data_IF_633981756172
#
_entry.id   IF_633981756172
#
_cell.length_a   1.000
_cell.length_b   1.000
_cell.length_c   1.000
_cell.angle_alpha   90.00
_cell.angle_beta   90.00
_cell.angle_gamma   90.00
#
_symmetry.space_group_name_H-M   'P 1'
#
loop_
_entity.id
_entity.type
_entity.pdbx_description
1 polymer ?
#
# COMPACT_ATOMS: atom_id res chain seq x y z
N UNK A 1 -22.22 -16.37 -29.42
CA UNK A 1 -23.56 -15.56 -28.86
C UNK A 1 -23.71 -16.41 -27.80
N UNK A 2 -23.93 -15.19 -27.19
CA UNK A 2 -24.27 -15.49 -25.54
C UNK A 2 -25.54 -15.98 -24.97
N UNK A 3 -25.65 -17.15 -24.53
CA UNK A 3 -26.72 -18.27 -24.49
C UNK A 3 -27.87 -17.46 -23.70
N UNK A 4 -29.33 -17.35 -24.52
CA UNK A 4 -30.53 -16.33 -23.54
C UNK A 4 -30.80 -17.22 -22.49
N UNK A 5 -30.31 -18.51 -21.88
CA UNK A 5 -30.74 -19.20 -20.43
C UNK A 5 -29.62 -20.07 -19.94
N UNK A 6 -29.77 -19.88 -19.04
CA UNK A 6 -28.98 -20.51 -17.69
C UNK A 6 -28.74 -21.54 -17.89
N UNK A 7 -29.75 -22.46 -18.42
CA UNK A 7 -29.42 -23.65 -19.09
C UNK A 7 -28.88 -23.82 -20.07
N UNK A 8 -28.61 -23.64 -21.33
CA UNK A 8 -28.04 -23.01 -22.04
C UNK A 8 -26.31 -22.67 -21.95
N UNK A 9 -26.35 -21.57 -21.05
CA UNK A 9 -24.83 -21.35 -19.80
C UNK A 9 -24.14 -22.59 -19.38
N UNK A 10 -24.82 -22.91 -18.90
CA UNK A 10 -24.44 -24.37 -17.99
C UNK A 10 -24.37 -25.18 -19.10
N UNK A 11 -24.77 -25.81 -20.15
CA UNK A 11 -24.19 -26.66 -21.05
C UNK A 11 -23.05 -25.99 -21.82
N UNK A 12 -22.95 -25.02 -22.38
CA UNK A 12 -21.92 -23.99 -22.56
C UNK A 12 -20.65 -24.49 -22.24
N UNK A 13 -20.50 -24.43 -20.67
CA UNK A 13 -19.31 -24.42 -20.05
C UNK A 13 -19.20 -26.01 -19.81
N UNK A 14 -19.65 -27.05 -19.56
CA UNK A 14 -20.00 -28.24 -19.65
C UNK A 14 -19.34 -28.57 -21.17
N UNK A 15 -19.26 -27.96 -22.21
CA UNK A 15 -18.83 -28.26 -23.34
C UNK A 15 -17.45 -28.08 -24.06
N UNK A 16 -17.04 -26.89 -22.85
CA UNK A 16 -15.44 -26.76 -23.27
C UNK A 16 -14.38 -27.14 -22.41
N UNK A 17 -13.78 -28.11 -23.62
CA UNK A 17 -12.64 -28.78 -22.89
C UNK A 17 -11.40 -28.18 -21.44
N UNK A 18 -11.26 -29.17 -20.43
CA UNK A 18 -10.37 -27.96 -20.05
C UNK A 18 -8.68 -28.47 -20.23
N UNK A 19 -8.22 -27.34 -19.69
CA UNK A 19 -6.67 -27.61 -19.78
C UNK A 19 -5.96 -28.32 -18.96
N UNK A 20 -4.63 -29.09 -19.15
CA UNK A 20 -4.30 -29.88 -18.36
C UNK A 20 -3.67 -29.12 -16.94
N UNK A 21 -4.25 -29.83 -15.52
CA UNK A 21 -3.79 -29.41 -14.64
C UNK A 21 -5.01 -28.09 -13.82
N UNK A 22 -6.11 -28.08 -15.24
CA UNK A 22 -6.81 -26.81 -14.47
C UNK A 22 -8.41 -27.63 -14.14
N UNK A 23 -8.93 -27.09 -12.95
CA UNK A 23 -10.68 -26.97 -12.63
C UNK A 23 -11.05 -27.72 -14.04
N UNK A 24 -11.92 -27.94 -14.23
CA UNK A 24 -13.14 -27.98 -15.64
C UNK A 24 -13.75 -27.07 -15.17
N UNK A 25 -13.67 -26.12 -16.49
CA UNK A 25 -14.80 -24.96 -16.63
C UNK A 25 -16.18 -25.01 -15.62
N UNK A 26 -16.45 -25.87 -16.17
CA UNK A 26 -18.18 -26.04 -15.12
C UNK A 26 -17.76 -25.74 -13.59
N UNK A 27 -16.69 -26.66 -13.29
CA UNK A 27 -16.73 -26.95 -11.66
C UNK A 27 -15.72 -25.52 -10.86
N UNK A 28 -15.37 -24.72 -11.92
CA UNK A 28 -14.50 -23.54 -11.82
C UNK A 28 -15.71 -22.36 -11.68
N UNK A 29 -16.79 -22.33 -12.69
CA UNK A 29 -17.67 -21.58 -12.84
C UNK A 29 -18.57 -21.97 -11.32
N UNK A 30 -18.61 -23.28 -10.97
CA UNK A 30 -19.80 -23.47 -9.73
C UNK A 30 -18.82 -22.80 -8.27
N UNK A 31 -17.31 -23.12 -8.59
CA UNK A 31 -16.64 -22.71 -7.29
C UNK A 31 -16.64 -21.29 -7.32
N UNK A 32 -16.50 -20.38 -8.34
CA UNK A 32 -16.59 -18.53 -8.29
C UNK A 32 -18.77 -18.54 -7.46
N UNK A 33 -19.43 -19.24 -8.18
CA UNK A 33 -20.75 -19.17 -7.80
C UNK A 33 -20.95 -19.09 -6.93
N UNK A 34 -20.61 -20.19 -5.79
CA UNK A 34 -20.63 -20.66 -4.48
C UNK A 34 -20.29 -19.11 -3.25
N UNK A 35 -19.39 -18.75 -3.80
CA UNK A 35 -18.82 -17.52 -3.38
C UNK A 35 -19.38 -16.06 -3.64
N UNK A 36 -20.00 -15.86 -4.73
CA UNK A 36 -20.95 -15.03 -4.48
C UNK A 36 -21.92 -14.57 -3.41
N UNK A 37 -21.96 -13.14 -3.15
CA UNK A 37 -22.74 -12.69 -2.21
C UNK A 37 -24.07 -12.66 -2.37
N UNK A 38 -24.86 -12.99 -3.41
CA UNK A 38 -25.77 -12.46 -3.99
C UNK A 38 -27.50 -14.11 -3.49
N UNK A 39 -25.97 -15.25 -3.10
CA UNK A 39 -27.02 -16.37 -2.66
C UNK A 39 -26.90 -15.84 -1.32
N UNK A 40 -28.64 -17.35 -1.23
CA UNK A 40 -28.52 -17.04 0.13
C UNK A 40 -28.37 -18.73 0.69
N UNK A 41 -27.57 -18.82 1.83
CA UNK A 41 -27.13 -19.59 2.17
C UNK A 41 -27.38 -21.64 2.16
N UNK A 42 -29.01 -21.49 1.71
CA UNK A 42 -29.44 -22.75 0.95
C UNK A 42 -29.15 -23.11 0.06
N UNK A 43 -29.06 -21.69 -0.96
CA UNK A 43 -28.65 -21.95 -2.30
C UNK A 43 -27.08 -22.32 -2.68
N UNK A 44 -26.46 -21.93 -1.65
CA UNK A 44 -24.76 -22.02 -1.29
C UNK A 44 -24.48 -23.58 -0.70
N UNK A 45 -25.70 -24.29 0.38
CA UNK A 45 -25.49 -24.88 0.65
C UNK A 45 -25.81 -26.38 -0.49
N UNK A 46 -26.87 -26.09 -1.29
CA UNK A 46 -27.22 -26.99 -2.68
C UNK A 46 -25.72 -26.96 -3.34
N UNK A 47 -25.21 -25.90 -3.86
CA UNK A 47 -24.03 -26.16 -4.98
C UNK A 47 -22.91 -27.01 -4.11
N UNK A 48 -22.86 -26.53 -2.97
CA UNK A 48 -21.73 -27.31 -2.29
C UNK A 48 -21.93 -28.72 -2.16
N UNK A 49 -23.18 -29.24 -1.67
CA UNK A 49 -23.53 -30.64 -1.75
C UNK A 49 -23.46 -31.61 -3.30
N UNK A 50 -23.92 -30.67 -4.28
CA UNK A 50 -23.80 -30.76 -5.79
C UNK A 50 -22.24 -31.28 -6.08
N UNK A 51 -21.68 -30.11 -5.72
CA UNK A 51 -20.20 -30.22 -5.82
C UNK A 51 -19.14 -31.64 -5.72
N UNK A 52 -19.80 -31.65 -3.94
CA UNK A 52 -18.86 -32.65 -3.22
C UNK A 52 -18.36 -33.84 -4.26
N UNK A 53 -19.57 -34.64 -4.78
CA UNK A 53 -18.82 -36.32 -5.44
C UNK A 53 -18.83 -35.67 -7.02
N UNK A 54 -18.59 -34.69 -7.40
CA UNK A 54 -17.40 -34.21 -8.70
C UNK A 54 -16.14 -34.02 -8.57
N UNK A 55 -16.04 -34.40 -7.28
CA UNK A 55 -14.29 -34.73 -6.36
C UNK A 55 -13.90 -32.70 -6.53
N UNK A 56 -14.86 -31.80 -6.59
CA UNK A 56 -14.00 -30.77 -5.97
C UNK A 56 -13.94 -30.83 -4.18
N UNK A 57 -12.80 -30.89 -4.27
CA UNK A 57 -12.67 -29.96 -2.57
C UNK A 57 -13.16 -29.12 -2.69
N UNK A 58 -14.43 -28.39 -2.35
CA UNK A 58 -14.57 -27.99 -1.90
C UNK A 58 -13.77 -27.69 -0.07
N UNK A 59 -12.68 -26.95 -0.60
CA UNK A 59 -12.46 -26.28 0.84
C UNK A 59 -13.03 -25.71 1.44
N UNK A 60 -13.82 -25.90 2.62
CA UNK A 60 -13.81 -24.75 3.56
C UNK A 60 -12.54 -23.91 3.55
N UNK A 61 -12.33 -22.73 2.28
CA UNK A 61 -12.27 -21.53 2.61
C UNK A 61 -13.49 -21.45 3.61
N UNK A 62 -13.55 -21.86 4.97
CA UNK A 62 -14.28 -20.90 6.23
C UNK A 62 -13.95 -19.44 5.45
N UNK A 63 -15.09 -18.81 6.18
CA UNK A 63 -14.64 -17.31 6.22
C UNK A 63 -13.61 -16.86 6.70
N UNK A 64 -12.72 -17.73 7.53
CA UNK A 64 -11.14 -17.88 8.18
C UNK A 64 -10.38 -17.27 6.73
N UNK A 65 -10.01 -17.19 5.53
CA UNK A 65 -10.08 -15.91 5.09
C UNK A 65 -10.69 -14.71 5.90
N UNK A 66 -10.33 -15.03 7.54
CA UNK A 66 -10.43 -14.28 8.43
C UNK A 66 -8.73 -12.95 7.82
N UNK A 67 -9.21 -12.35 6.88
CA UNK A 67 -8.03 -10.90 6.70
C UNK A 67 -7.53 -10.81 7.88
N UNK A 68 -6.40 -11.54 7.94
CA UNK A 68 -5.17 -11.89 9.11
C UNK A 68 -5.07 -9.77 9.50
N UNK A 69 -5.24 -9.40 10.17
CA UNK A 69 -5.21 -8.19 10.45
C UNK A 69 -3.97 -8.03 10.59
N UNK A 70 -3.67 -7.36 9.36
CA UNK A 70 -1.64 -6.68 9.19
C UNK A 70 -1.31 -6.28 10.11
N UNK A 71 0.14 -6.75 10.87
CA UNK A 71 0.36 -6.10 11.76
C UNK A 71 1.24 -5.06 11.23
N UNK A 72 0.73 -3.67 11.92
CA UNK A 72 1.92 -2.63 10.94
C UNK A 72 2.49 -1.43 11.83
N UNK A 73 3.65 -1.44 11.58
CA UNK A 73 4.52 -0.72 12.64
C UNK A 73 4.20 0.83 11.38
N UNK A 74 3.73 1.96 12.46
CA UNK A 74 3.27 3.19 11.86
C UNK A 74 4.19 4.13 12.38
N UNK A 75 4.85 5.09 11.79
CA UNK A 75 5.85 5.65 11.54
C UNK A 75 5.36 7.00 11.14
N UNK A 76 5.09 7.94 12.12
CA UNK A 76 5.11 9.44 11.78
C UNK A 76 6.02 10.28 11.90
N UNK A 77 6.40 11.33 10.92
CA UNK A 77 7.40 12.05 10.83
C UNK A 77 6.78 13.93 10.55
N UNK A 78 6.57 14.76 11.36
CA UNK A 78 6.37 15.73 11.09
C UNK A 78 7.57 16.98 11.53
N UNK A 79 7.23 17.81 10.39
CA UNK A 79 8.26 19.26 11.01
C UNK A 79 7.76 19.75 12.51
N UNK A 80 8.91 19.97 13.18
CA UNK A 80 8.84 20.77 14.33
C UNK A 80 7.60 22.10 14.45
N UNK A 81 7.48 23.02 13.38
CA UNK A 81 6.94 23.88 13.22
C UNK A 81 6.33 23.72 11.69
N UNK A 82 5.17 24.26 12.00
CA UNK A 82 4.31 24.21 10.35
C UNK A 82 4.89 25.67 9.53
N UNK A 83 5.40 26.51 10.55
CA UNK A 83 5.69 28.01 10.22
C UNK A 83 7.37 27.91 10.19
N UNK A 84 8.34 27.54 10.84
CA UNK A 84 9.50 27.14 10.69
C UNK A 84 10.33 26.12 10.27
N UNK A 85 10.78 26.35 9.01
CA UNK A 85 11.56 25.11 8.38
C UNK A 85 13.03 25.22 9.35
N UNK A 86 12.76 25.23 10.92
CA UNK A 86 14.25 25.09 11.50
C UNK A 86 14.30 23.71 11.58
N UNK A 87 15.74 23.13 11.45
CA UNK A 87 16.41 21.78 11.32
C UNK A 87 15.70 20.69 12.68
N UNK A 88 14.93 19.76 12.18
CA UNK A 88 14.15 19.19 13.26
C UNK A 88 12.44 18.74 13.04
N UNK A 89 12.21 17.41 12.43
CA UNK A 89 11.54 16.69 12.78
C UNK A 89 10.87 15.93 14.09
N UNK A 90 9.32 15.94 14.65
CA UNK A 90 8.85 15.53 15.63
C UNK A 90 8.96 13.80 15.31
N UNK A 91 9.37 12.57 15.73
CA UNK A 91 8.78 11.32 14.98
C UNK A 91 8.05 10.47 16.02
N UNK A 92 7.19 10.06 15.93
CA UNK A 92 6.39 9.51 16.61
C UNK A 92 5.87 7.92 16.45
N UNK A 93 5.99 6.51 16.62
CA UNK A 93 5.65 5.46 16.45
C UNK A 93 4.63 4.76 17.11
N UNK A 94 3.40 4.11 16.56
CA UNK A 94 2.77 3.15 16.69
C UNK A 94 2.93 1.35 16.15
N UNK A 95 2.33 0.70 16.96
CA UNK A 95 2.21 -0.53 16.59
C UNK A 95 0.53 -0.59 16.25
N UNK A 96 0.23 -1.07 15.18
CA UNK A 96 -1.29 -1.45 14.78
C UNK A 96 -1.65 -2.40 14.25
N UNK A 97 -3.18 -3.44 14.28
CA UNK A 97 -3.71 -4.13 13.83
C UNK A 97 -4.12 -3.22 12.63
N UNK A 98 -3.74 -3.49 11.14
CA UNK A 98 -4.14 -3.00 9.53
C UNK A 98 -5.34 -4.19 9.28
N UNK A 99 -6.81 -3.63 9.92
CA UNK A 99 -7.39 -4.44 9.88
C UNK A 99 -8.15 -4.36 7.99
N UNK A 100 -7.50 -4.18 6.73
CA UNK A 100 -7.42 -4.10 5.49
C UNK A 100 -7.43 -2.52 5.42
N UNK A 101 -6.35 -1.65 4.39
CA UNK A 101 -6.61 -0.62 4.25
C UNK A 101 -7.93 -0.06 3.34
N UNK A 102 -8.54 -1.12 2.49
CA UNK A 102 -9.94 -0.84 1.77
C UNK A 102 -11.38 -0.90 2.71
N UNK A 103 -11.03 -1.23 3.65
CA UNK A 103 -12.33 -0.86 5.06
C UNK A 103 -12.27 0.40 5.98
N UNK A 104 -13.77 0.41 5.55
CA UNK A 104 -13.94 2.33 6.24
C UNK A 104 -13.94 1.82 7.75
N UNK A 105 -14.38 0.85 8.34
CA UNK A 105 -15.16 0.84 9.81
C UNK A 105 -14.42 0.70 10.81
N UNK A 106 -13.26 0.04 10.67
CA UNK A 106 -12.36 -0.61 11.57
C UNK A 106 -12.26 0.62 13.43
N UNK A 107 -11.79 -0.01 13.91
CA UNK A 107 -11.08 0.93 15.22
C UNK A 107 -9.57 0.47 15.09
N UNK A 108 -8.83 1.56 15.09
CA UNK A 108 -7.61 1.10 15.45
C UNK A 108 -7.49 1.04 16.44
N UNK A 109 -6.54 -0.13 16.86
CA UNK A 109 -6.09 -0.48 17.88
C UNK A 109 -4.72 -0.37 17.76
N UNK A 110 -4.05 0.80 18.26
CA UNK A 110 -2.72 1.55 18.10
C UNK A 110 -1.97 1.22 19.53
N UNK A 111 -1.03 0.73 19.64
CA UNK A 111 0.08 1.16 20.88
C UNK A 111 1.29 1.51 20.60
N UNK A 112 1.24 2.64 21.11
CA UNK A 112 2.39 3.26 21.08
C UNK A 112 4.05 2.93 21.28
N UNK A 113 4.71 3.36 20.47
CA UNK A 113 6.36 2.62 20.27
C UNK A 113 6.84 4.20 21.15
N UNK A 114 8.02 3.71 22.61
CA UNK A 114 8.92 4.89 22.89
C UNK A 114 10.48 4.72 21.58
N UNK A 115 10.72 5.90 21.07
CA UNK A 115 11.87 6.11 20.72
C UNK A 115 12.79 6.24 21.94
N UNK A 116 13.69 5.87 21.95
CA UNK A 116 14.86 6.29 22.89
C UNK A 116 16.38 6.70 22.19
N UNK A 117 16.23 6.58 21.10
CA UNK A 117 17.45 7.82 20.25
C UNK A 117 17.18 9.23 20.92
N UNK A 118 18.21 9.25 21.29
CA UNK A 118 18.25 10.90 21.48
C UNK A 118 18.30 12.01 20.23
N UNK A 119 18.01 13.02 20.16
CA UNK A 119 17.79 13.80 18.88
C UNK A 119 19.42 14.20 18.45
N UNK A 120 19.89 14.68 17.42
CA UNK A 120 21.29 15.46 17.25
C UNK A 120 21.52 16.35 17.74
N UNK A 121 22.29 17.03 18.13
CA UNK A 121 22.34 18.67 19.20
C UNK A 121 22.31 19.35 18.15
N UNK A 122 22.30 19.58 16.88
CA UNK A 122 22.39 20.61 16.14
C UNK A 122 20.79 20.76 16.23
N UNK A 123 19.69 19.50 15.74
CA UNK A 123 18.27 19.71 15.39
C UNK A 123 17.58 19.44 16.57
N UNK A 124 18.60 19.48 17.93
CA UNK A 124 17.30 19.20 19.05
C UNK A 124 16.89 20.57 19.86
N UNK A 125 15.41 20.12 20.14
CA UNK A 125 15.19 18.68 20.44
C UNK A 125 14.15 17.94 19.42
N UNK A 126 14.29 18.05 18.18
CA UNK A 126 14.06 17.45 17.20
C UNK A 126 15.06 16.64 16.54
N UNK A 127 14.43 15.36 15.62
CA UNK A 127 15.43 14.13 14.90
C UNK A 127 16.11 14.90 13.39
N UNK A 128 17.07 14.78 13.08
CA UNK A 128 17.67 15.42 11.43
C UNK A 128 16.79 14.18 10.72
N UNK A 129 17.06 14.51 9.61
CA UNK A 129 16.76 13.30 8.62
C UNK A 129 17.59 12.29 8.36
N UNK A 130 18.56 12.69 9.01
CA UNK A 130 20.00 11.50 8.70
C UNK A 130 19.22 10.68 9.92
N UNK A 131 18.74 10.84 11.27
CA UNK A 131 18.27 10.13 12.15
C UNK A 131 17.51 9.21 12.11
N UNK A 132 16.49 9.32 10.80
CA UNK A 132 15.27 8.82 10.48
C UNK A 132 15.60 7.07 10.11
N UNK A 133 16.94 6.67 9.52
CA UNK A 133 16.99 5.26 9.33
C UNK A 133 17.93 4.77 10.84
N UNK A 134 17.77 5.87 11.73
CA UNK A 134 18.55 4.69 12.97
C UNK A 134 17.11 4.55 13.78
N UNK A 135 16.49 5.94 13.80
CA UNK A 135 15.17 5.52 14.27
C UNK A 135 14.24 4.05 13.95
N UNK A 136 14.63 3.70 12.34
CA UNK A 136 13.54 2.69 11.74
C UNK A 136 14.38 1.26 12.47
N UNK A 137 15.66 1.28 12.57
CA UNK A 137 16.99 0.31 12.73
C UNK A 137 15.82 -0.20 14.61
N UNK A 138 15.94 0.55 15.74
CA UNK A 138 15.54 0.67 16.95
C UNK A 138 13.96 0.21 16.76
N UNK A 139 13.11 1.16 16.01
CA UNK A 139 11.78 0.61 15.92
C UNK A 139 11.56 -1.13 15.65
N UNK A 140 11.92 -1.36 14.57
CA UNK A 140 12.24 -2.55 14.23
C UNK A 140 12.82 -3.76 15.44
N UNK A 141 13.91 -3.48 16.00
CA UNK A 141 14.60 -4.17 16.95
C UNK A 141 13.39 -4.04 18.23
N UNK A 142 12.51 -3.31 19.00
CA UNK A 142 11.75 -2.89 19.98
C UNK A 142 10.23 -4.09 19.00
N UNK A 143 10.39 -3.77 17.81
CA UNK A 143 9.42 -5.27 17.39
C UNK A 143 9.51 -5.93 17.85
N UNK A 144 10.58 -6.27 16.91
CA UNK A 144 10.83 -8.39 17.48
C UNK A 144 10.87 -8.46 18.99
N UNK A 145 11.81 -7.69 19.81
CA UNK A 145 12.10 -8.50 21.10
C UNK A 145 11.10 -8.31 21.90
N UNK A 146 10.27 -7.13 21.91
CA UNK A 146 9.43 -6.41 23.09
C UNK A 146 8.12 -7.55 22.63
N UNK A 147 7.79 -7.21 21.25
CA UNK A 147 6.57 -7.45 20.82
C UNK A 147 6.32 -8.96 20.06
N UNK A 148 7.58 -9.69 19.90
CA UNK A 148 8.03 -11.29 19.40
C UNK A 148 7.38 -11.29 17.58
N UNK A 149 7.41 -9.51 17.26
CA UNK A 149 6.80 -10.05 15.94
C UNK A 149 7.71 -9.72 14.96
N UNK A 150 7.64 -11.17 14.33
CA UNK A 150 8.33 -11.72 12.87
C UNK A 150 8.45 -10.42 11.71
N UNK A 151 9.71 -10.29 11.14
CA UNK A 151 10.01 -8.95 10.22
C UNK A 151 9.42 -9.74 9.31
N UNK A 152 9.23 -10.60 8.24
CA UNK A 152 8.16 -10.96 7.13
C UNK A 152 6.83 -10.57 7.43
N UNK A 153 6.21 -10.33 8.46
CA UNK A 153 5.45 -10.26 9.16
C UNK A 153 4.78 -9.10 9.26
N UNK A 154 5.65 -8.21 9.17
CA UNK A 154 5.46 -6.40 9.65
C UNK A 154 5.51 -5.62 8.72
N UNK A 155 4.42 -5.20 8.40
CA UNK A 155 4.11 -3.95 7.33
C UNK A 155 4.63 -2.66 8.09
N UNK A 156 5.23 -1.94 7.27
CA UNK A 156 6.21 -0.45 8.04
C UNK A 156 5.48 0.61 6.87
N UNK A 157 4.80 1.54 7.50
CA UNK A 157 3.57 2.65 6.89
C UNK A 157 4.75 3.65 7.47
N UNK A 158 5.08 4.60 6.69
CA UNK A 158 5.78 6.19 6.86
C UNK A 158 4.79 7.49 6.98
N UNK A 159 4.21 7.85 7.25
CA UNK A 159 3.48 9.01 7.28
C UNK A 159 4.48 10.23 7.13
N UNK A 160 5.31 10.79 6.11
CA UNK A 160 6.11 11.39 6.16
C UNK A 160 5.67 12.93 5.16
N UNK A 161 6.35 13.91 5.68
CA UNK A 161 5.83 15.03 5.09
C UNK A 161 6.49 15.31 3.89
N UNK A 162 5.97 16.58 2.72
CA UNK A 162 6.49 16.60 1.57
C UNK A 162 7.49 16.92 1.10
N UNK A 163 8.50 17.39 2.04
CA UNK A 163 9.79 17.36 1.59
C UNK A 163 10.50 15.89 1.84
N UNK A 164 10.52 15.32 2.40
CA UNK A 164 10.48 13.48 2.74
C UNK A 164 10.02 12.68 1.85
N UNK A 165 9.03 12.97 1.02
CA UNK A 165 8.11 12.25 0.22
C UNK A 165 8.88 11.03 -0.75
N UNK A 166 10.31 11.92 -1.15
CA UNK A 166 11.15 11.23 -2.08
C UNK A 166 12.43 10.34 -1.59
N UNK A 167 12.21 10.27 -0.14
CA UNK A 167 13.23 9.37 0.63
C UNK A 167 12.73 8.02 -0.15
N UNK A 168 14.37 7.37 -0.29
CA UNK A 168 14.06 5.81 -0.48
C UNK A 168 14.11 5.00 0.64
N UNK A 169 13.03 4.90 1.57
CA UNK A 169 12.37 4.28 2.81
C UNK A 169 12.89 2.92 2.94
N UNK A 170 12.00 2.30 1.37
CA UNK A 170 12.36 1.01 1.46
C UNK A 170 13.93 0.35 0.96
N UNK A 171 14.72 1.35 1.44
CA UNK A 171 15.92 0.92 1.20
C UNK A 171 16.67 1.14 2.27
N UNK A 172 16.07 1.78 3.21
CA UNK A 172 16.66 1.99 4.71
C UNK A 172 17.06 0.44 5.48
N UNK A 173 18.32 0.47 5.91
CA UNK A 173 18.93 -0.67 6.28
C UNK A 173 18.59 -0.88 8.06
N UNK A 174 18.05 -1.67 8.83
CA UNK A 174 18.22 -2.40 9.93
C UNK A 174 19.21 -3.38 9.87
N UNK A 175 19.68 -3.84 11.07
CA UNK A 175 20.51 -4.85 11.91
C UNK A 175 20.08 -5.50 12.30
N UNK A 176 20.15 -6.88 12.12
CA UNK A 176 19.62 -8.21 12.09
C UNK A 176 20.90 -9.11 13.04
N UNK A 177 20.76 -9.40 13.68
CA UNK A 177 21.34 -9.95 15.18
C UNK A 177 23.30 -9.27 14.73
N UNK A 178 24.43 -9.81 14.91
CA UNK A 178 25.72 -8.92 15.70
C UNK A 178 26.06 -8.44 14.04
N UNK A 179 25.94 -8.80 13.00
CA UNK A 179 26.98 -8.42 11.57
C UNK A 179 26.07 -8.00 10.71
N UNK A 180 24.88 -8.62 10.15
CA UNK A 180 23.96 -8.88 9.17
C UNK A 180 22.83 -7.62 9.03
N UNK A 181 23.20 -6.08 7.77
CA UNK A 181 21.90 -5.64 7.50
C UNK A 181 21.05 -5.99 6.24
N UNK A 182 19.95 -5.37 6.56
CA UNK A 182 19.44 -6.10 5.49
C UNK A 182 17.86 -4.30 5.07
N UNK A 183 17.49 -4.43 4.08
CA UNK A 183 17.34 -3.50 3.39
C UNK A 183 15.21 -3.88 4.03
N UNK A 184 14.62 -3.00 4.59
CA UNK A 184 13.16 -2.71 5.02
C UNK A 184 12.43 -3.58 3.46
N UNK A 185 12.57 -3.11 2.48
CA UNK A 185 11.74 -3.55 1.16
C UNK A 185 12.29 -4.78 1.15
N UNK A 186 13.38 -5.41 1.42
CA UNK A 186 13.53 -7.05 1.15
C UNK A 186 13.04 -7.87 1.97
N UNK A 187 12.79 -7.60 3.51
CA UNK A 187 12.80 -8.18 4.75
C UNK A 187 11.55 -8.24 5.16
N UNK A 188 10.81 -7.16 4.97
CA UNK A 188 9.23 -6.48 5.89
C UNK A 188 8.49 -7.38 4.53
N UNK A 189 6.98 -7.52 4.99
CA UNK A 189 6.00 -7.91 4.22
C UNK A 189 5.56 -6.75 3.60
N UNK A 190 5.34 -5.52 3.79
CA UNK A 190 5.46 -4.57 2.94
C UNK A 190 5.89 -3.19 3.35
N UNK A 191 6.35 -1.99 2.42
CA UNK A 191 6.27 -0.73 2.93
C UNK A 191 5.61 0.46 2.36
N UNK A 192 5.35 0.85 2.55
CA UNK A 192 3.65 1.85 2.87
C UNK A 192 4.34 3.06 2.82
N UNK A 193 3.80 4.02 1.75
CA UNK A 193 4.08 6.09 1.99
C UNK A 193 2.69 6.43 2.19
N UNK A 194 3.02 7.28 3.02
CA UNK A 194 1.65 8.26 3.72
C UNK A 194 2.05 9.40 3.29
N UNK A 195 1.48 10.61 3.26
CA UNK A 195 1.69 11.72 3.31
C UNK A 195 1.01 12.64 5.15
N UNK A 196 2.16 12.82 6.17
CA UNK A 196 1.55 13.43 6.95
C UNK A 196 0.69 14.44 6.86
N UNK A 197 1.31 15.15 5.97
CA UNK A 197 0.27 16.94 5.49
C UNK A 197 -0.73 16.61 5.21
N UNK A 198 -0.93 15.67 4.42
CA UNK A 198 -2.37 15.93 4.23
C UNK A 198 -3.49 15.25 5.37
N UNK A 199 -3.13 14.91 6.29
CA UNK A 199 -3.77 14.39 7.40
C UNK A 199 -3.85 14.80 8.78
N UNK A 200 -2.67 15.81 8.61
CA UNK A 200 -2.27 17.35 9.73
C UNK A 200 -2.53 18.43 9.45
N UNK A 201 -1.44 19.00 8.17
CA UNK A 201 -1.91 20.48 8.07
C UNK A 201 -3.06 21.21 7.22
N UNK A 202 -3.61 22.06 8.10
CA UNK A 202 -4.83 22.51 7.40
C UNK A 202 -4.90 23.15 6.31
N UNK A 203 -3.53 23.18 5.43
CA UNK A 203 -3.57 23.81 4.37
C UNK A 203 -4.46 22.54 3.32
N UNK A 204 -4.25 21.53 3.67
CA UNK A 204 -5.27 20.26 2.77
C UNK A 204 -6.90 20.02 3.01
N UNK A 205 -7.08 20.62 4.39
CA UNK A 205 -7.87 20.46 4.69
C UNK A 205 -9.52 20.64 3.92
N UNK A 206 -9.29 21.92 2.86
CA UNK A 206 -10.27 21.96 1.79
C UNK A 206 -10.25 20.39 0.89
N UNK A 207 -9.33 20.15 0.48
CA UNK A 207 -8.91 18.56 -0.48
C UNK A 207 -9.77 17.64 0.29
N UNK A 208 -10.14 17.33 1.18
CA UNK A 208 -10.47 16.50 2.19
C UNK A 208 -11.81 15.79 1.54
N UNK A 209 -12.51 16.38 1.32
CA UNK A 209 -13.69 16.74 1.03
C UNK A 209 -13.69 15.69 -0.89
N UNK A 210 -12.98 16.35 -1.31
CA UNK A 210 -12.62 15.50 -2.38
C UNK A 210 -11.60 14.40 -2.74
N UNK A 211 -11.10 14.07 -1.51
CA UNK A 211 -10.40 12.79 -1.00
C UNK A 211 -10.91 12.13 -0.93
N UNK A 212 -11.67 11.79 0.18
CA UNK A 212 -12.65 11.22 0.30
C UNK A 212 -13.65 10.76 -0.81
N UNK A 213 -14.09 11.33 -1.49
CA UNK A 213 -14.70 10.88 -2.73
C UNK A 213 -13.76 9.60 -3.87
N UNK A 214 -12.36 10.49 -3.89
CA UNK A 214 -11.90 9.92 -4.78
C UNK A 214 -11.02 8.48 -4.30
N UNK A 215 -11.43 8.25 -2.72
CA UNK A 215 -11.04 7.23 -1.88
C UNK A 215 -12.57 6.05 -2.60
N UNK A 216 -13.38 7.12 -2.33
CA UNK A 216 -14.78 5.90 -2.36
C UNK A 216 -14.91 5.36 -3.74
N UNK A 217 -14.37 5.77 -4.57
CA UNK A 217 -14.08 5.84 -6.11
C UNK A 217 -12.97 4.81 -6.26
N UNK A 218 -12.16 4.52 -6.09
CA UNK A 218 -11.60 3.42 -5.32
C UNK A 218 -12.07 2.47 -5.01
N UNK A 219 -12.66 2.09 -4.08
CA UNK A 219 -13.46 1.03 -3.64
C UNK A 219 -14.00 0.69 -4.47
N UNK A 220 -14.72 1.16 -5.19
CA UNK A 220 -15.73 0.28 -6.62
C UNK A 220 -15.18 -0.08 -7.70
N UNK A 221 -13.81 0.22 -7.40
CA UNK A 221 -12.72 -0.08 -8.99
C UNK A 221 -11.56 -0.88 -8.30
N UNK A 222 -11.26 -1.40 -7.32
CA UNK A 222 -10.41 -2.70 -7.06
C UNK A 222 -9.85 -3.40 -8.01
N UNK A 223 -10.68 -4.14 -8.72
CA UNK A 223 -10.26 -5.38 -9.03
C UNK A 223 -10.15 -4.68 -11.29
N UNK A 224 -9.93 -3.32 -11.56
CA UNK A 224 -9.56 -3.11 -12.05
C UNK A 224 -7.68 -2.91 -12.40
N UNK A 225 -7.50 -3.20 -13.73
CA UNK A 225 -6.48 -2.90 -13.69
C UNK A 225 -5.59 -1.56 -13.64
N UNK A 226 -4.44 -1.91 -12.63
CA UNK A 226 -3.31 -0.30 -12.68
C UNK A 226 -3.37 0.55 -13.59
N UNK A 227 -2.63 -0.22 -15.03
CA UNK A 227 -2.52 0.35 -16.19
C UNK A 227 -4.23 1.16 -16.65
N UNK A 228 -5.05 0.80 -16.68
CA UNK A 228 -6.23 1.79 -16.54
C UNK A 228 -6.55 2.79 -15.47
N UNK A 229 -6.42 1.94 -14.21
CA UNK A 229 -7.21 3.59 -13.20
C UNK A 229 -5.93 4.43 -12.77
N UNK A 230 -4.25 4.41 -13.19
CA UNK A 230 -3.20 5.28 -12.85
C UNK A 230 -3.39 6.12 -13.96
N UNK A 231 -3.55 7.04 -14.28
CA UNK A 231 -3.20 7.93 -15.37
C UNK A 231 -1.53 8.54 -15.22
N UNK A 232 -0.69 8.27 -16.12
CA UNK A 232 0.45 9.26 -16.47
C UNK A 232 0.56 10.44 -16.39
N UNK A 233 0.88 10.99 -15.23
CA UNK A 233 1.70 12.22 -15.48
C UNK A 233 2.97 12.51 -15.68
N UNK A 234 3.18 13.66 -16.23
CA UNK A 234 4.86 13.79 -16.64
C UNK A 234 5.52 15.12 -16.18
N UNK A 235 5.86 15.04 -14.99
CA UNK A 235 6.07 16.67 -14.22
C UNK A 235 7.26 17.40 -15.56
N UNK A 236 8.04 16.79 -15.98
CA UNK A 236 9.22 17.15 -17.01
C UNK A 236 8.44 18.15 -17.86
N UNK A 237 7.19 17.44 -18.32
CA UNK A 237 6.46 18.66 -19.64
C UNK A 237 5.46 19.16 -18.61
N UNK A 238 5.00 19.13 -17.73
CA UNK A 238 4.31 20.12 -17.00
C UNK A 238 2.70 19.05 -16.53
N UNK A 239 2.95 18.17 -17.02
CA UNK A 239 1.30 17.35 -16.87
C UNK A 239 1.21 16.73 -15.31
N UNK A 240 0.57 17.45 -14.74
CA UNK A 240 0.69 17.59 -13.20
C UNK A 240 -0.73 17.11 -13.02
N UNK A 241 -1.71 17.36 -13.84
CA UNK A 241 -3.25 17.00 -13.41
C UNK A 241 -3.77 15.95 -13.81
N UNK A 242 -4.85 15.73 -12.54
CA UNK A 242 -5.54 14.27 -13.06
C UNK A 242 -6.85 14.59 -13.86
N UNK A 243 -7.26 14.28 -14.75
CA UNK A 243 -9.09 14.71 -15.13
C UNK A 243 -9.59 13.53 -14.12
N UNK A 244 -10.24 14.09 -13.29
CA UNK A 244 -11.30 13.45 -12.10
C UNK A 244 -12.77 13.13 -12.90
N UNK A 245 -12.73 13.63 -13.85
CA UNK A 245 -14.00 13.34 -14.50
C UNK A 245 -14.09 11.77 -15.44
N UNK A 246 -12.99 11.38 -15.69
CA UNK A 246 -13.07 9.74 -16.08
C UNK A 246 -13.05 9.15 -14.86
N UNK A 247 -14.07 8.00 -14.39
CA UNK A 247 -14.67 7.65 -13.65
C UNK A 247 -13.70 6.69 -13.22
N UNK A 248 -13.05 5.82 -14.13
CA UNK A 248 -11.93 4.91 -13.84
C UNK A 248 -10.79 5.31 -13.45
N UNK A 249 -10.60 6.36 -12.93
CA UNK A 249 -9.15 6.95 -12.48
C UNK A 249 -9.44 7.06 -11.24
N UNK A 250 -8.53 7.07 -10.87
CA UNK A 250 -8.09 6.83 -8.88
C UNK A 250 -7.01 7.35 -8.61
N UNK A 251 -5.87 7.72 -9.06
CA UNK A 251 -4.62 7.68 -9.06
C UNK A 251 -3.82 8.20 -10.12
N UNK A 252 -2.46 8.65 -10.01
CA UNK A 252 -1.74 9.09 -10.79
C UNK A 252 -0.49 8.11 -10.79
N UNK A 253 0.16 7.65 -11.97
CA UNK A 253 2.02 7.24 -12.05
C UNK A 253 2.87 8.23 -13.07
N UNK A 254 4.19 8.42 -12.33
CA UNK A 254 4.97 9.04 -12.90
C UNK A 254 6.53 8.84 -12.58
N UNK A 255 7.10 9.70 -13.44
CA UNK A 255 8.90 9.89 -13.20
C UNK A 255 9.35 10.92 -12.55
N UNK A 256 9.71 10.81 -10.95
CA UNK A 256 10.21 12.22 -10.28
C UNK A 256 10.95 12.69 -11.07
N UNK A 257 10.60 14.16 -10.47
CA UNK A 257 11.49 15.38 -11.05
C UNK A 257 12.84 15.08 -10.75
N UNK A 258 13.77 15.20 -11.67
CA UNK A 258 15.00 15.68 -10.77
C UNK A 258 15.24 16.91 -9.80
N UNK A 259 14.80 17.63 -10.01
CA UNK A 259 14.93 19.28 -9.54
C UNK A 259 14.36 18.67 -8.28
N UNK A 260 14.66 19.26 -6.75
CA UNK A 260 14.13 19.15 -5.82
C UNK A 260 12.86 19.71 -5.43
N UNK A 261 12.86 21.18 -5.89
CA UNK A 261 11.60 22.40 -5.52
C UNK A 261 10.37 21.80 -6.73
N UNK A 262 11.03 21.42 -7.74
CA UNK A 262 9.68 21.15 -8.62
C UNK A 262 9.39 19.28 -8.00
N UNK A 263 10.16 18.55 -7.34
CA UNK A 263 8.87 17.74 -6.85
C UNK A 263 8.35 17.97 -5.77
N UNK A 264 8.63 18.79 -4.65
CA UNK A 264 7.98 19.03 -3.76
C UNK A 264 6.49 20.27 -4.20
N UNK A 265 6.72 21.11 -5.12
CA UNK A 265 5.17 21.44 -5.85
C UNK A 265 4.73 20.59 -6.26
N UNK A 266 5.03 19.64 -7.33
CA UNK A 266 4.43 18.14 -7.62
C UNK A 266 3.58 17.57 -6.72
N UNK A 267 4.00 17.26 -5.58
CA UNK A 267 3.80 16.68 -4.36
C UNK A 267 2.75 17.49 -3.50
N UNK A 268 2.80 18.75 -3.79
CA UNK A 268 1.68 20.01 -3.06
C UNK A 268 0.64 19.94 -4.01
N UNK A 269 0.92 20.16 -5.48
CA UNK A 269 -0.21 20.07 -6.42
C UNK A 269 -1.06 18.86 -5.84
N UNK A 270 -0.57 17.15 -6.30
CA UNK A 270 -0.95 15.84 -6.48
C UNK A 270 -1.29 15.82 -4.68
N UNK A 271 -1.28 16.63 -3.70
CA UNK A 271 -2.22 16.52 -2.03
C UNK A 271 -3.48 17.78 -2.66
N UNK A 272 -3.03 18.98 -3.10
CA UNK A 272 -4.02 19.58 -2.85
C UNK A 272 -5.55 18.81 -3.97
N UNK A 273 -5.09 17.99 -4.94
CA UNK A 273 -6.03 17.63 -5.65
C UNK A 273 -6.41 16.40 -5.25
N UNK A 274 -6.60 15.86 -3.92
CA UNK A 274 -7.35 14.75 -3.48
C UNK A 274 -6.89 13.21 -3.80
N UNK A 275 -5.64 13.32 -4.46
CA UNK A 275 -5.02 12.30 -5.58
C UNK A 275 -4.97 11.50 -3.92
N UNK A 276 -5.81 9.68 -4.19
CA UNK A 276 -5.91 8.87 -3.15
C UNK A 276 -4.54 7.86 -3.46
N UNK A 277 -4.19 7.57 -3.80
CA UNK A 277 -3.33 6.66 -4.83
C UNK A 277 -2.14 6.96 -5.75
N UNK A 278 -0.72 7.31 -5.39
CA UNK A 278 0.65 7.73 -6.32
C UNK A 278 1.23 6.40 -6.68
N UNK A 279 1.56 5.80 -7.68
CA UNK A 279 2.86 5.02 -8.21
C UNK A 279 3.92 5.95 -9.01
N UNK A 280 5.00 6.43 -8.29
CA UNK A 280 6.24 7.04 -8.94
C UNK A 280 7.13 5.99 -8.94
N UNK A 281 8.13 6.75 -9.58
CA UNK A 281 9.67 6.28 -10.14
C UNK A 281 10.78 7.03 -9.85
N UNK A 282 11.27 6.96 -9.14
CA UNK A 282 12.89 7.88 -8.39
C UNK A 282 14.06 7.88 -9.82
N UNK A 283 13.90 7.44 -10.66
CA UNK A 283 15.01 7.33 -11.62
C UNK A 283 14.26 7.39 -13.07
N UNK A 284 14.51 8.06 -13.90
CA UNK A 284 14.54 7.97 -15.29
C UNK A 284 14.77 6.90 -16.21
N UNK A 285 14.57 6.13 -15.88
CA UNK A 285 14.95 4.94 -16.82
C UNK A 285 13.21 4.39 -17.14
N UNK A 286 13.67 3.50 -18.96
CA UNK A 286 12.34 3.52 -19.14
C UNK A 286 11.16 3.00 -19.07
N UNK A 287 10.23 3.74 -18.18
CA UNK A 287 8.90 3.51 -18.15
C UNK A 287 8.40 1.96 -18.49
N UNK A 288 8.41 1.46 -19.55
CA UNK A 288 8.08 1.03 -21.28
C UNK A 288 7.53 -0.59 -20.41
N UNK A 289 8.39 -0.90 -19.14
CA UNK A 289 8.12 -2.16 -18.84
C UNK A 289 7.92 -2.25 -17.14
N UNK A 290 6.98 -1.04 -16.67
CA UNK A 290 6.78 -2.12 -15.42
C UNK A 290 5.38 -2.83 -15.54
N UNK A 291 6.11 -4.53 -15.41
CA UNK A 291 5.20 -5.53 -15.29
C UNK A 291 4.07 -4.67 -13.86
N UNK A 292 4.66 -4.10 -12.78
CA UNK A 292 3.62 -4.07 -12.03
C UNK A 292 2.04 -3.34 -12.18
N UNK A 293 1.98 -2.83 -13.83
CA UNK A 293 0.63 -2.11 -14.25
C UNK A 293 -0.03 -3.43 -14.61
N UNK A 294 0.09 -4.27 -14.59
CA UNK A 294 -0.49 -5.35 -15.54
C UNK A 294 -1.50 -6.05 -14.12
N UNK A 295 -1.09 -5.78 -12.62
CA UNK A 295 -2.00 -6.48 -11.31
C UNK A 295 -3.37 -5.31 -11.75
N UNK A 296 -4.49 -5.52 -10.38
CA UNK A 296 -5.28 -4.91 -10.04
C UNK A 296 -4.50 -3.94 -8.96
N UNK A 297 -5.79 -2.90 -8.52
CA UNK A 297 -5.49 -2.01 -8.04
C UNK A 297 -5.05 -2.75 -6.31
N UNK A 298 -6.50 -3.50 -6.13
CA UNK A 298 -6.45 -4.10 -4.71
C UNK A 298 -4.86 -4.85 -4.26
N UNK A 299 -4.66 -5.82 -5.79
CA UNK A 299 -3.00 -6.27 -5.34
C UNK A 299 -2.17 -5.40 -5.47
N UNK A 300 -1.88 -3.83 -6.08
CA UNK A 300 -1.29 -3.55 -5.73
C UNK A 300 0.37 -3.48 -5.04
N UNK A 301 0.01 -3.11 -3.50
CA UNK A 301 0.86 -3.07 -2.40
C UNK A 301 1.79 -4.85 -2.49
N UNK A 302 0.64 -5.70 -2.68
CA UNK A 302 1.36 -6.98 -2.27
C UNK A 302 2.68 -7.81 -3.48
N UNK A 303 1.80 -6.63 -4.78
CA UNK A 303 2.67 -6.88 -6.28
C UNK A 303 4.04 -6.00 -5.93
N UNK A 304 3.83 -4.97 -5.36
CA UNK A 304 5.02 -3.81 -4.92
C UNK A 304 6.16 -4.66 -4.47
N UNK A 305 5.64 -5.11 -2.80
CA UNK A 305 6.35 -5.70 -2.19
C UNK A 305 7.27 -7.32 -3.17
N UNK A 306 6.87 -7.98 -3.72
CA UNK A 306 7.07 -8.74 -4.62
C UNK A 306 8.41 -8.69 -5.09
N UNK A 307 8.07 -7.68 -5.96
CA UNK A 307 8.71 -6.97 -6.84
C UNK A 307 10.28 -6.33 -6.06
N UNK A 308 10.09 -5.52 -5.28
CA UNK A 308 10.72 -5.12 -4.39
C UNK A 308 11.76 -6.01 -3.83
N UNK A 309 11.04 -7.35 -3.02
CA UNK A 309 11.62 -8.55 -2.76
C UNK A 309 12.99 -9.61 -3.58
N UNK A 310 12.49 -9.52 -4.62
CA UNK A 310 12.77 -10.00 -6.44
C UNK A 310 14.25 -9.29 -6.29
N UNK A 311 14.05 -7.81 -6.49
CA UNK A 311 15.00 -6.70 -6.98
C UNK A 311 16.23 -6.71 -6.28
N UNK A 312 15.94 -6.74 -4.81
CA UNK A 312 16.63 -6.42 -3.36
C UNK A 312 17.60 -7.83 -3.50
N UNK A 313 16.71 -9.06 -3.99
CA UNK A 313 17.90 -10.09 -4.03
C UNK A 313 18.86 -10.23 -4.81
N UNK A 314 19.10 -9.75 -6.15
CA UNK A 314 19.80 -9.48 -7.18
C UNK A 314 21.24 -9.51 -6.48
N UNK A 315 22.27 -9.57 -6.81
CA UNK A 315 23.81 -9.26 -6.95
C UNK A 315 23.87 -7.88 -7.07
N UNK A 316 23.01 -7.76 -8.69
CA UNK A 316 23.33 -6.48 -9.08
C UNK A 316 23.28 -5.08 -8.87
N UNK A 317 24.30 -4.38 -8.50
CA UNK A 317 23.67 -3.00 -8.24
C UNK A 317 22.47 -2.35 -8.59
N UNK A 318 22.57 -2.55 -10.25
CA UNK A 318 21.65 -1.91 -11.48
C UNK A 318 20.15 -2.62 -10.72
N UNK A 319 20.15 -3.69 -10.49
CA UNK A 319 18.84 -4.46 -10.20
C UNK A 319 18.44 -3.82 -9.03
N UNK A 320 19.11 -3.71 -8.22
CA UNK A 320 18.38 -2.95 -6.65
C UNK A 320 18.53 -1.70 -6.92
N UNK A 321 18.93 -0.55 -7.74
CA UNK A 321 18.43 0.44 -7.95
C UNK A 321 17.61 0.32 -8.78
N UNK A 322 16.71 -0.13 -9.41
CA UNK A 322 15.64 -0.48 -10.36
C UNK A 322 14.29 -0.82 -9.29
N UNK A 323 14.42 -1.76 -8.08
CA UNK A 323 14.26 -1.52 -6.94
C UNK A 323 13.30 -0.44 -6.32
N UNK A 324 14.56 0.33 -5.69
CA UNK A 324 14.57 1.72 -5.52
C UNK A 324 13.68 2.69 -6.07
N UNK A 325 13.80 2.59 -7.35
CA UNK A 325 13.06 3.48 -7.75
C UNK A 325 11.37 3.66 -8.06
N UNK A 326 10.81 2.32 -7.44
CA UNK A 326 9.41 2.33 -7.73
C UNK A 326 8.60 2.35 -6.21
N UNK A 327 7.75 3.51 -5.62
CA UNK A 327 6.91 3.86 -4.94
C UNK A 327 5.77 3.88 -5.06
N UNK A 328 5.00 3.41 -3.48
CA UNK A 328 3.48 3.75 -3.45
C UNK A 328 3.23 4.41 -2.92
N UNK A 329 2.21 5.64 -2.78
CA UNK A 329 1.58 6.13 -1.46
C UNK A 329 -0.19 5.51 -1.43
N UNK A 330 -0.56 5.41 -0.73
CA UNK A 330 -2.04 4.56 -0.40
C UNK A 330 -2.44 5.37 0.79
N UNK A 331 -3.21 6.49 0.26
CA UNK A 331 -3.71 7.35 1.61
C UNK A 331 -4.91 7.19 1.80
N UNK A 332 -5.40 6.88 3.14
CA UNK A 332 -7.00 6.31 3.33
C UNK A 332 -7.93 7.64 4.26
N UNK A 333 -8.55 8.33 3.87
CA UNK A 333 -8.87 9.71 4.79
C UNK A 333 -9.53 9.34 5.55
N UNK A 334 -9.77 7.99 6.09
CA UNK A 334 -11.10 7.37 6.70
C UNK A 334 -9.53 6.57 8.32
N UNK A 335 -8.48 6.56 7.67
CA UNK A 335 -7.61 5.64 8.24
C UNK A 335 -6.20 6.77 8.93
N UNK A 336 -6.57 7.84 9.77
CA UNK A 336 -5.57 8.66 10.10
C UNK A 336 -4.78 7.97 10.89
N UNK A 337 -3.12 8.50 11.18
CA UNK A 337 -2.02 8.30 12.43
C UNK A 337 -3.12 7.95 12.98
N UNK A 338 -3.28 7.15 13.92
CA UNK A 338 -3.37 7.30 15.50
C UNK A 338 -3.09 8.72 16.56
N UNK A 339 -3.84 9.37 16.25
CA UNK A 339 -3.16 10.61 17.38
C UNK A 339 -2.99 10.00 18.60
N UNK A 340 -1.73 9.85 18.58
CA UNK A 340 -0.91 9.51 19.65
C UNK A 340 -0.76 10.98 20.70
N UNK A 341 -1.73 10.97 21.44
CA UNK A 341 -1.53 12.55 22.78
C UNK A 341 -0.63 11.88 23.48
N UNK A 342 0.59 13.07 23.02
CA UNK A 342 1.58 13.07 23.98
C UNK A 342 1.24 13.96 25.28
N UNK A 343 0.48 13.47 26.42
CA UNK A 343 0.43 13.86 27.50
C UNK A 343 1.83 14.71 28.10
N UNK A 344 2.39 15.70 27.56
CA UNK A 344 3.52 16.57 28.03
C UNK A 344 2.96 16.37 29.15
N UNK A 345 4.09 15.78 30.33
CA UNK A 345 4.37 16.12 31.37
C UNK A 345 5.17 17.47 31.82
#
# INVERSE_FOLDING_TARGET
>A
MVPDTLAALVQQLAEIPGEPNEPEPLLHFVSLLIQEPSLDDGQRESLKTWAKPQGLCIQEESIEQQERAEICLMVKVRPRSLNDPSPGYLVSAALAKDLDPFKLEAELDAKPITISLTPDPKCAPGYSQDDLPRILDELVATCGNEYGIALTELVIQWFLPIELMSLPVEHWQFQIGRRQKECSGKRCKAVIVRSSDRHFSPLYKPATGDWKKYWTRLLSIQESKCSAALVPLDPSTGRTKINWRDTKVVGCRFVEHHDPQQREALWDELLGQGTPIVLWMRQSENTSKMQLLSCTIANLSESLASHRQKALSHASEIDRLKAASLCLLIDNPFRPFPTIDYQSA
#
